data_IF_515390013320
#
_entry.id   IF_515390013320
#
_cell.length_a   1.000
_cell.length_b   1.000
_cell.length_c   1.000
_cell.angle_alpha   90.00
_cell.angle_beta   90.00
_cell.angle_gamma   90.00
#
_symmetry.space_group_name_H-M   'P 1'
#
loop_
_entity.id
_entity.type
_entity.pdbx_description
1 polymer ?
#
# COMPACT_ATOMS: atom_id res chain seq x y z
N UNK A 1 -6.17 1.04 -18.31
CA UNK A 1 -4.88 0.83 -17.57
C UNK A 1 -4.81 -0.40 -16.78
N UNK A 2 -3.27 -0.87 -16.79
CA UNK A 2 -2.83 -1.89 -16.23
C UNK A 2 -3.28 -1.64 -15.07
N UNK A 3 -3.38 -2.55 -14.00
CA UNK A 3 -3.48 -2.75 -12.70
C UNK A 3 -1.94 -2.13 -11.67
N UNK A 4 -1.12 -2.63 -12.48
CA UNK A 4 0.05 -1.95 -11.87
C UNK A 4 -0.11 -0.13 -11.90
N UNK A 5 -0.38 -0.05 -12.92
CA UNK A 5 -0.80 1.61 -12.83
C UNK A 5 -1.28 2.30 -12.00
N UNK A 6 -2.68 1.34 -11.57
CA UNK A 6 -3.79 2.15 -10.55
C UNK A 6 -2.82 1.77 -9.10
N UNK A 7 -1.77 0.88 -8.30
CA UNK A 7 -0.77 1.06 -7.85
C UNK A 7 -0.27 1.81 -7.38
N UNK A 8 0.68 2.26 -8.18
CA UNK A 8 1.58 3.91 -8.49
C UNK A 8 0.56 4.78 -8.37
N UNK A 9 -0.65 5.22 -8.96
CA UNK A 9 -1.50 5.82 -8.29
C UNK A 9 -1.47 6.30 -6.80
N UNK A 10 -2.62 4.98 -6.48
CA UNK A 10 -2.70 4.91 -5.01
C UNK A 10 -1.18 5.24 -4.22
N UNK A 11 -0.15 4.95 -4.45
CA UNK A 11 1.02 5.37 -3.61
C UNK A 11 1.31 6.75 -3.62
N UNK A 12 1.10 7.51 -5.11
CA UNK A 12 1.12 8.43 -4.88
C UNK A 12 -0.10 8.83 -4.24
N UNK A 13 -0.94 8.70 -4.10
CA UNK A 13 -2.30 9.58 -3.05
C UNK A 13 -2.07 8.96 -1.57
N UNK A 14 -1.03 8.38 -1.09
CA UNK A 14 -0.59 7.68 0.16
C UNK A 14 0.50 8.36 0.85
N UNK A 15 1.13 8.69 0.22
CA UNK A 15 2.46 9.38 0.30
C UNK A 15 1.77 11.38 0.24
N UNK A 16 1.13 11.56 -0.65
CA UNK A 16 0.39 12.97 0.05
C UNK A 16 -0.75 12.92 1.10
N UNK A 17 -1.11 11.51 1.35
CA UNK A 17 -1.75 11.91 2.64
C UNK A 17 -0.92 12.28 3.75
N UNK A 18 0.04 11.02 3.63
CA UNK A 18 0.99 11.01 5.01
C UNK A 18 1.77 12.53 4.62
N UNK A 19 1.81 13.53 3.56
CA UNK A 19 2.56 14.64 4.18
C UNK A 19 2.01 16.12 4.18
N UNK A 20 0.41 15.76 3.84
CA UNK A 20 -0.60 16.83 4.40
C UNK A 20 -1.19 16.33 5.69
N UNK A 21 -0.97 15.20 6.28
CA UNK A 21 -1.47 14.95 7.62
C UNK A 21 -0.05 15.46 8.67
N UNK A 22 0.97 15.38 8.35
CA UNK A 22 1.98 16.01 8.67
C UNK A 22 2.15 17.53 9.00
N UNK A 23 1.46 18.24 7.78
CA UNK A 23 1.53 19.94 7.78
C UNK A 23 0.38 20.08 8.56
N UNK A 24 0.98 21.13 9.50
CA UNK A 24 0.35 22.29 10.39
C UNK A 24 0.38 23.61 9.88
N UNK A 25 -0.55 24.34 10.37
CA UNK A 25 -0.85 25.16 10.16
C UNK A 25 -0.46 26.34 11.45
N UNK A 26 -0.53 28.07 11.38
CA UNK A 26 -0.81 28.83 12.40
C UNK A 26 -2.57 29.33 12.17
N UNK A 27 -3.56 28.91 12.92
CA UNK A 27 -4.82 29.47 13.08
C UNK A 27 -5.15 28.68 11.73
N UNK A 28 -6.54 29.17 11.07
CA UNK A 28 -7.27 28.84 10.18
C UNK A 28 -6.97 29.16 8.66
N UNK A 29 -6.11 28.43 8.62
CA UNK A 29 -4.89 29.12 7.05
C UNK A 29 -5.55 27.40 6.28
N UNK A 30 -5.54 27.06 6.31
CA UNK A 30 -5.81 25.45 5.47
C UNK A 30 -6.94 25.00 5.36
N UNK A 31 -7.28 25.39 3.71
CA UNK A 31 -8.62 24.97 3.02
C UNK A 31 -8.35 23.61 2.42
N UNK A 32 -9.55 22.25 2.81
CA UNK A 32 -9.48 21.63 2.24
C UNK A 32 -10.63 21.33 1.52
N UNK A 33 -10.75 20.95 0.14
CA UNK A 33 -11.87 21.21 -0.61
C UNK A 33 -12.08 19.96 -1.58
N UNK A 34 -12.85 18.99 -1.33
CA UNK A 34 -13.56 18.21 -2.08
C UNK A 34 -14.47 18.33 -3.06
N UNK A 35 -14.85 18.60 -4.10
CA UNK A 35 -15.42 18.59 -5.27
C UNK A 35 -16.19 16.93 -5.79
N UNK A 36 -17.26 16.76 -5.70
CA UNK A 36 -17.68 15.43 -6.16
C UNK A 36 -17.78 15.44 -7.65
N UNK A 37 -17.88 14.24 -8.22
CA UNK A 37 -17.94 14.13 -10.11
C UNK A 37 -19.34 14.67 -9.88
N UNK A 38 -19.49 15.63 -11.55
CA UNK A 38 -20.79 15.88 -11.82
C UNK A 38 -21.38 17.29 -11.33
N UNK A 39 -20.74 17.56 -10.08
CA UNK A 39 -20.67 19.33 -9.60
C UNK A 39 -20.50 20.05 -10.40
N UNK A 40 -20.97 21.36 -10.29
CA UNK A 40 -20.81 22.26 -11.50
C UNK A 40 -19.96 23.10 -10.62
N UNK A 41 -18.39 23.49 -11.29
CA UNK A 41 -17.36 24.35 -10.67
C UNK A 41 -17.96 25.82 -10.60
N UNK A 42 -18.96 26.08 -10.64
CA UNK A 42 -19.07 27.61 -11.09
C UNK A 42 -19.75 28.15 -9.54
N UNK A 43 -20.68 26.68 -9.01
CA UNK A 43 -21.71 26.88 -8.05
C UNK A 43 -20.78 26.92 -6.38
N UNK A 44 -19.56 26.18 -6.42
CA UNK A 44 -18.48 26.30 -5.92
C UNK A 44 -17.41 27.42 -5.93
N UNK A 45 -17.25 28.18 -7.11
CA UNK A 45 -16.21 29.35 -7.11
C UNK A 45 -17.81 30.35 -6.63
N UNK A 46 -18.74 30.40 -6.41
CA UNK A 46 -19.48 31.22 -5.49
C UNK A 46 -19.61 31.06 -4.46
N UNK A 47 -19.63 29.78 -3.66
CA UNK A 47 -19.18 29.33 -2.02
C UNK A 47 -17.93 30.41 -1.99
N UNK A 48 -16.60 29.63 -2.73
CA UNK A 48 -15.37 30.45 -2.25
C UNK A 48 -15.81 32.04 -2.22
N UNK A 49 -16.50 32.91 -2.91
CA UNK A 49 -16.47 34.14 -2.77
C UNK A 49 -17.42 34.31 -2.09
N UNK A 50 -18.57 33.68 -1.70
CA UNK A 50 -19.74 34.32 -0.08
C UNK A 50 -18.64 34.01 1.04
N UNK A 51 -17.60 32.82 1.07
CA UNK A 51 -16.83 32.96 2.20
C UNK A 51 -15.79 33.88 2.76
N UNK A 52 -15.06 34.30 1.21
CA UNK A 52 -14.51 35.40 1.32
C UNK A 52 -15.00 36.56 1.55
N UNK A 53 -16.13 37.01 1.44
CA UNK A 53 -16.95 38.12 1.98
C UNK A 53 -17.20 38.06 3.82
N UNK A 54 -17.11 36.83 4.15
CA UNK A 54 -17.35 36.05 5.43
C UNK A 54 -16.45 36.58 6.14
N UNK A 55 -15.16 36.13 5.16
CA UNK A 55 -13.34 36.25 6.24
C UNK A 55 -13.28 37.45 6.22
N UNK A 56 -13.76 38.26 5.05
CA UNK A 56 -13.30 40.45 5.29
C UNK A 56 -13.49 40.68 6.80
N UNK A 57 -14.42 40.01 7.17
CA UNK A 57 -15.22 40.54 8.91
C UNK A 57 -14.54 39.61 10.24
N UNK A 58 -13.29 39.01 9.78
CA UNK A 58 -12.41 38.21 10.73
C UNK A 58 -12.10 40.07 11.74
N UNK A 59 -12.07 39.95 12.86
CA UNK A 59 -11.30 40.34 13.25
C UNK A 59 -9.36 40.70 13.69
N UNK A 60 -8.98 39.53 13.98
CA UNK A 60 -7.87 39.29 14.13
C UNK A 60 -6.54 39.24 12.30
N UNK A 61 -6.30 40.48 12.49
CA UNK A 61 -5.65 40.95 11.30
C UNK A 61 -4.51 39.99 10.65
N UNK A 62 -4.63 39.02 11.20
CA UNK A 62 -3.24 37.99 10.86
C UNK A 62 -4.21 36.83 10.22
N UNK A 63 -4.89 36.91 10.77
CA UNK A 63 -6.03 35.51 10.61
C UNK A 63 -6.81 35.74 9.07
N UNK A 64 -7.00 36.88 9.15
CA UNK A 64 -8.37 37.57 8.30
C UNK A 64 -6.78 37.55 7.15
N UNK A 65 -6.17 37.80 6.71
CA UNK A 65 -5.50 37.41 5.88
C UNK A 65 -4.82 36.51 5.63
N UNK A 66 -4.41 35.33 6.27
CA UNK A 66 -4.12 33.82 6.19
C UNK A 66 -5.29 33.56 5.53
N UNK A 67 -6.81 33.57 5.71
CA UNK A 67 -7.86 33.19 5.66
C UNK A 67 -7.90 33.16 4.04
N UNK A 68 -7.84 34.59 3.72
CA UNK A 68 -8.12 35.67 2.19
C UNK A 68 -7.31 35.10 1.67
N UNK A 69 -5.76 34.86 1.75
CA UNK A 69 -5.19 34.30 1.20
C UNK A 69 -5.27 33.01 0.40
N UNK A 70 -5.49 31.93 1.17
CA UNK A 70 -5.82 31.00 1.36
C UNK A 70 -7.22 30.40 0.45
N UNK A 71 -8.07 31.39 0.34
CA UNK A 71 -9.79 31.52 -0.28
C UNK A 71 -9.08 31.78 -2.05
N UNK A 72 -7.99 32.95 -2.39
CA UNK A 72 -7.54 33.92 -3.44
C UNK A 72 -6.93 32.48 -4.25
N UNK A 73 -6.23 31.71 -3.21
CA UNK A 73 -5.24 30.67 -4.00
C UNK A 73 -6.13 29.33 -4.51
N UNK A 74 -6.96 29.02 -3.38
CA UNK A 74 -8.43 27.67 -4.17
C UNK A 74 -8.96 28.46 -5.56
N UNK A 75 -9.11 29.69 -5.04
CA UNK A 75 -10.47 30.17 -6.50
C UNK A 75 -9.24 30.38 -7.78
N UNK A 76 -8.11 30.47 -7.61
CA UNK A 76 -7.23 30.59 -8.74
C UNK A 76 -6.81 29.18 -9.30
N UNK A 77 -7.02 28.22 -8.67
CA UNK A 77 -6.56 26.67 -8.83
C UNK A 77 -8.42 25.99 -9.94
N UNK A 78 -8.91 26.77 -9.00
CA UNK A 78 -10.35 25.99 -9.69
C UNK A 78 -10.55 26.83 -11.17
N UNK A 79 -10.34 28.12 -11.17
CA UNK A 79 -10.49 28.58 -12.55
C UNK A 79 -9.35 27.82 -13.66
N UNK A 80 -8.76 27.05 -13.27
CA UNK A 80 -7.91 25.88 -13.90
C UNK A 80 -8.39 24.70 -14.90
N UNK A 81 -9.71 24.56 -14.08
CA UNK A 81 -10.91 23.47 -14.56
C UNK A 81 -12.22 24.62 -14.92
N UNK A 82 -12.44 24.12 -16.19
CA UNK A 82 -13.76 23.89 -17.12
C UNK A 82 -15.06 23.50 -16.39
N UNK A 83 -14.49 21.86 -16.03
CA UNK A 83 -15.73 20.75 -15.76
C UNK A 83 -14.98 20.65 -14.50
N UNK A 84 -15.58 20.08 -13.64
CA UNK A 84 -15.37 18.89 -12.59
C UNK A 84 -14.85 17.48 -13.29
N UNK A 85 -13.75 17.07 -13.18
CA UNK A 85 -13.23 16.27 -13.99
C UNK A 85 -14.34 14.61 -13.35
N UNK A 86 -13.82 13.31 -14.26
CA UNK A 86 -14.83 12.29 -13.82
C UNK A 86 -14.86 11.62 -12.50
N UNK A 87 -13.81 11.52 -11.94
CA UNK A 87 -13.47 11.12 -10.56
C UNK A 87 -14.02 12.41 -9.36
N UNK A 88 -13.97 13.28 -9.91
CA UNK A 88 -13.79 14.68 -8.74
C UNK A 88 -13.02 15.79 -8.88
N UNK A 89 -12.86 16.38 -8.36
CA UNK A 89 -11.19 16.89 -8.15
C UNK A 89 -11.22 17.28 -6.54
N UNK A 90 -9.81 17.10 -6.10
CA UNK A 90 -9.22 17.45 -4.51
C UNK A 90 -8.42 18.61 -4.80
N UNK A 91 -9.01 19.89 -3.57
CA UNK A 91 -7.47 21.30 -3.64
C UNK A 91 -7.75 20.87 -2.17
N UNK A 92 -6.05 21.10 -1.98
CA UNK A 92 -5.63 21.59 -0.83
C UNK A 92 -5.28 22.94 -0.80
N UNK A 93 -5.29 24.21 -0.16
CA UNK A 93 -4.51 25.31 -0.15
C UNK A 93 -4.61 26.00 1.27
N UNK A 94 -3.31 26.32 1.81
CA UNK A 94 -2.84 26.91 2.63
C UNK A 94 -1.85 26.99 2.77
N UNK A 95 -1.57 28.15 3.84
CA UNK A 95 0.25 28.62 4.60
C UNK A 95 0.72 27.42 5.81
N UNK A 96 1.50 26.76 5.72
CA UNK A 96 2.42 26.08 6.47
C UNK A 96 3.58 26.39 6.73
N UNK A 97 3.97 25.90 8.59
CA UNK A 97 5.03 26.61 8.71
C UNK A 97 6.14 25.87 8.49
N UNK A 98 7.26 25.26 7.81
CA UNK A 98 8.73 24.49 7.67
C UNK A 98 9.11 24.29 9.31
N UNK A 99 10.21 23.45 9.45
CA UNK A 99 10.66 23.25 10.90
C UNK A 99 11.70 24.34 10.94
N UNK A 100 11.88 25.09 9.55
CA UNK A 100 12.92 26.88 9.89
C UNK A 100 11.97 27.89 9.98
N UNK A 101 11.12 27.79 10.37
CA UNK A 101 9.68 28.80 10.88
C UNK A 101 9.81 29.31 9.56
N UNK A 102 9.93 28.67 8.27
CA UNK A 102 9.62 29.79 7.35
C UNK A 102 7.98 29.45 6.72
N UNK A 103 6.96 30.56 6.44
CA UNK A 103 5.80 30.38 5.74
C UNK A 103 6.00 29.70 4.48
N UNK A 104 5.54 28.37 3.85
CA UNK A 104 5.29 27.59 2.67
C UNK A 104 3.36 27.78 2.57
N UNK A 105 3.77 28.21 1.28
CA UNK A 105 2.58 28.38 0.06
C UNK A 105 2.42 27.02 -0.14
N UNK A 106 1.18 26.03 0.29
CA UNK A 106 1.13 24.79 -0.23
C UNK A 106 -0.12 25.16 -1.38
N UNK A 107 -0.19 24.57 -2.47
CA UNK A 107 -1.67 25.14 -3.12
C UNK A 107 -1.18 23.17 -4.24
N UNK A 108 -2.26 22.20 -3.67
CA UNK A 108 -2.26 21.28 -4.22
C UNK A 108 -3.57 20.99 -4.95
N UNK A 109 -3.77 20.43 -6.93
CA UNK A 109 -5.11 20.21 -7.44
C UNK A 109 -4.63 18.97 -7.83
N UNK A 110 -5.27 17.99 -8.03
CA UNK A 110 -5.98 16.99 -8.60
C UNK A 110 -6.53 16.10 -8.83
N UNK A 111 -7.08 15.45 -9.65
CA UNK A 111 -7.91 14.32 -9.84
C UNK A 111 -7.82 13.05 -9.05
N UNK A 112 -8.59 12.88 -8.14
CA UNK A 112 -8.67 10.75 -7.68
C UNK A 112 -9.03 9.70 -8.51
N UNK A 113 -7.94 8.67 -8.14
CA UNK A 113 -8.35 7.72 -9.13
C UNK A 113 -9.55 6.67 -9.29
N UNK A 114 -9.76 6.87 -7.96
CA UNK A 114 -12.10 6.68 -8.09
C UNK A 114 -12.37 7.66 -7.48
N UNK A 115 -13.63 7.69 -8.08
CA UNK A 115 -15.12 8.29 -7.91
C UNK A 115 -15.37 9.27 -6.48
N UNK A 116 -14.90 10.42 -6.08
CA UNK A 116 -15.41 10.68 -4.80
C UNK A 116 -16.87 11.20 -4.43
N UNK A 117 -17.62 10.25 -3.37
CA UNK A 117 -19.26 10.56 -3.21
C UNK A 117 -19.27 11.13 -2.22
N UNK A 118 -18.17 11.96 -1.48
CA UNK A 118 -17.87 12.93 -0.46
C UNK A 118 -17.69 14.70 -0.83
N UNK A 119 -18.63 15.65 -0.73
CA UNK A 119 -18.13 16.90 -0.73
C UNK A 119 -17.77 17.55 0.69
N UNK A 120 -16.76 18.12 0.25
CA UNK A 120 -16.39 18.86 1.86
C UNK A 120 -15.62 19.81 1.66
N UNK A 121 -16.08 20.97 2.45
CA UNK A 121 -15.42 22.39 2.12
C UNK A 121 -15.08 22.74 3.78
N UNK A 122 -13.96 22.41 4.17
CA UNK A 122 -13.48 23.00 5.90
C UNK A 122 -12.19 23.96 5.35
N UNK A 123 -12.20 24.93 6.32
CA UNK A 123 -11.59 25.82 6.96
C UNK A 123 -10.72 25.54 8.34
N UNK A 124 -9.74 24.79 8.10
CA UNK A 124 -8.95 24.75 9.94
C UNK A 124 -7.43 24.82 9.72
N UNK A 125 -6.72 24.61 11.05
CA UNK A 125 -5.40 24.60 11.38
C UNK A 125 -4.98 23.38 10.43
N UNK A 126 -5.69 21.99 10.17
CA UNK A 126 -4.99 21.25 9.49
C UNK A 126 -5.71 20.93 8.65
N UNK A 127 -5.03 20.05 7.59
CA UNK A 127 -6.17 19.27 6.19
C UNK A 127 -6.60 18.48 6.60
N UNK A 128 -7.71 18.33 6.28
CA UNK A 128 -8.95 17.15 6.36
C UNK A 128 -8.83 16.10 5.36
N UNK A 129 -8.31 15.14 5.53
CA UNK A 129 -7.82 14.03 4.55
C UNK A 129 -8.76 12.68 4.55
N UNK A 130 -9.63 12.78 5.49
CA UNK A 130 -10.20 11.26 5.51
C UNK A 130 -10.96 11.03 4.29
N UNK A 131 -11.68 11.99 3.23
CA UNK A 131 -12.13 11.61 2.63
C UNK A 131 -11.24 11.04 1.27
N UNK A 132 -10.19 11.31 1.60
CA UNK A 132 -8.67 10.28 0.58
C UNK A 132 -8.29 8.92 1.50
N UNK A 133 -8.76 8.81 2.87
CA UNK A 133 -8.28 7.67 3.16
C UNK A 133 -9.67 6.62 2.63
N UNK A 134 -10.80 7.15 2.98
CA UNK A 134 -12.19 6.23 2.80
C UNK A 134 -11.61 5.57 0.96
N UNK A 135 -11.37 6.29 0.30
CA UNK A 135 -10.60 5.70 -1.27
C UNK A 135 -9.87 5.08 -0.82
N UNK A 136 -8.77 4.59 -0.17
CA UNK A 136 -7.88 4.21 -0.05
C UNK A 136 -8.51 2.47 0.97
N UNK A 137 -8.98 2.56 1.66
CA UNK A 137 -9.65 1.60 2.27
C UNK A 137 -10.64 0.70 1.83
N UNK A 138 -11.16 0.94 0.42
CA UNK A 138 -11.57 0.06 -0.26
C UNK A 138 -10.65 -1.16 -0.83
N UNK A 139 -9.61 -1.91 -0.19
CA UNK A 139 -9.51 -2.70 -0.32
C UNK A 139 -10.23 -4.06 -0.10
N UNK A 140 -10.74 -4.72 -0.91
CA UNK A 140 -11.68 -5.72 -0.55
C UNK A 140 -11.15 -6.73 0.40
N UNK A 141 -12.09 -6.83 1.76
CA UNK A 141 -11.46 -7.81 2.88
C UNK A 141 -12.46 -9.06 2.44
N UNK A 142 -11.62 -10.21 2.52
CA UNK A 142 -11.74 -11.26 2.33
C UNK A 142 -11.83 -12.29 4.11
N UNK A 143 -12.60 -12.78 4.44
CA UNK A 143 -12.59 -13.58 5.45
C UNK A 143 -12.34 -14.94 5.18
N UNK A 144 -12.08 -15.45 6.11
CA UNK A 144 -11.35 -17.40 6.23
C UNK A 144 -11.66 -17.67 7.24
N UNK A 145 -12.35 -19.13 7.15
CA UNK A 145 -13.05 -19.78 8.54
C UNK A 145 -11.93 -20.53 8.20
N UNK A 146 -11.18 -21.17 9.44
CA UNK A 146 -10.04 -22.59 9.21
C UNK A 146 -11.26 -23.63 10.11
N UNK A 147 -11.60 -24.39 9.69
CA UNK A 147 -12.25 -26.03 11.05
C UNK A 147 -11.09 -27.22 10.95
N UNK A 148 -10.73 -27.00 11.78
CA UNK A 148 -10.08 -28.69 11.98
C UNK A 148 -10.55 -29.16 13.22
N UNK A 149 -10.48 -30.47 13.26
CA UNK A 149 -10.68 -31.42 14.05
C UNK A 149 -9.93 -31.26 15.80
N UNK A 150 -9.14 -30.52 15.88
CA UNK A 150 -8.43 -29.45 17.11
C UNK A 150 -9.13 -27.97 17.33
N UNK A 151 -10.20 -27.35 16.37
CA UNK A 151 -9.81 -26.32 16.76
C UNK A 151 -10.10 -25.41 15.21
N UNK A 152 -10.77 -24.24 15.85
CA UNK A 152 -11.41 -23.56 14.66
C UNK A 152 -10.32 -21.95 14.81
N UNK A 153 -9.78 -21.64 13.60
CA UNK A 153 -9.83 -19.95 13.19
C UNK A 153 -10.29 -19.43 12.47
N UNK A 154 -10.85 -17.83 12.71
CA UNK A 154 -11.34 -17.23 11.99
C UNK A 154 -10.27 -16.14 11.69
N UNK A 155 -9.51 -15.75 10.82
CA UNK A 155 -9.05 -14.52 10.13
C UNK A 155 -9.49 -13.88 8.75
N UNK A 156 -8.78 -12.74 8.36
CA UNK A 156 -9.21 -12.01 7.47
C UNK A 156 -7.79 -11.52 6.92
N UNK A 157 -7.91 -11.06 5.24
CA UNK A 157 -6.93 -10.88 4.74
C UNK A 157 -7.89 -9.62 4.13
N UNK A 158 -6.85 -8.31 4.38
CA UNK A 158 -7.10 -7.41 3.49
C UNK A 158 -5.78 -6.21 2.93
N UNK A 159 -5.77 -6.32 1.47
CA UNK A 159 -5.01 -5.45 0.99
C UNK A 159 -3.60 -6.67 1.20
N UNK A 160 -2.92 -6.00 1.57
CA UNK A 160 -1.65 -6.71 2.47
C UNK A 160 -1.46 -7.47 3.42
N UNK A 161 -2.54 -7.24 4.21
CA UNK A 161 -1.94 -7.79 5.64
C UNK A 161 -3.05 -8.87 5.99
N UNK A 162 -2.39 -9.48 6.95
CA UNK A 162 -3.31 -10.76 7.49
C UNK A 162 -3.74 -10.23 8.75
N UNK A 163 -5.11 -10.36 9.31
CA UNK A 163 -5.10 -10.51 10.83
C UNK A 163 -5.99 -11.73 11.11
N UNK A 164 -5.72 -12.21 12.29
CA UNK A 164 -6.74 -13.60 12.93
C UNK A 164 -7.21 -12.81 13.81
N UNK A 165 -8.65 -12.96 13.85
CA UNK A 165 -9.77 -12.69 14.47
C UNK A 165 -9.87 -13.37 15.83
N UNK A 166 -9.90 -14.82 15.81
CA UNK A 166 -10.24 -15.15 16.71
C UNK A 166 -9.69 -17.13 16.63
N UNK A 167 -9.02 -17.56 17.90
CA UNK A 167 -8.85 -18.91 17.55
C UNK A 167 -9.49 -19.44 19.20
N UNK A 168 -9.87 -20.74 19.04
CA UNK A 168 -10.68 -21.16 19.93
C UNK A 168 -10.50 -23.56 19.50
N UNK A 169 -9.92 -23.64 20.38
CA UNK A 169 -9.68 -25.33 20.84
C UNK A 169 -10.95 -25.86 20.86
N UNK A 170 -11.01 -26.85 20.46
CA UNK A 170 -12.00 -28.18 20.91
C UNK A 170 -11.60 -29.18 20.82
N UNK A 171 -11.70 -30.19 21.88
CA UNK A 171 -11.79 -31.40 22.20
C UNK A 171 -12.74 -32.51 21.73
N UNK A 172 -12.69 -32.88 20.40
CA UNK A 172 -13.87 -33.77 19.80
C UNK A 172 -13.40 -35.51 20.58
N UNK A 173 -14.32 -36.55 20.34
CA UNK A 173 -14.27 -37.44 21.45
C UNK A 173 -13.37 -38.34 19.77
N UNK A 174 -12.45 -39.02 20.06
CA UNK A 174 -11.81 -39.67 19.07
C UNK A 174 -12.58 -40.89 18.16
N UNK A 175 -12.46 -41.73 17.32
CA UNK A 175 -13.23 -42.48 16.79
C UNK A 175 -12.62 -43.94 17.63
N UNK A 176 -13.98 -44.55 18.07
CA UNK A 176 -13.72 -45.78 19.00
C UNK A 176 -13.00 -47.12 18.08
N UNK A 177 -11.77 -47.46 17.99
CA UNK A 177 -11.54 -48.75 17.14
C UNK A 177 -11.95 -50.17 17.78
N UNK A 178 -12.29 -50.15 19.30
CA UNK A 178 -12.38 -51.32 19.34
C UNK A 178 -14.39 -51.46 19.82
N UNK A 179 -14.36 -52.39 19.10
CA UNK A 179 -16.11 -52.93 19.03
C UNK A 179 -16.79 -53.19 21.25
N UNK A 180 -18.32 -53.25 20.85
CA UNK A 180 -18.60 -53.38 22.07
C UNK A 180 -19.87 -53.32 21.80
N UNK A 181 -20.38 -53.23 22.91
CA UNK A 181 -22.04 -52.79 23.16
C UNK A 181 -22.36 -51.42 23.34
N UNK A 182 -21.76 -50.53 23.50
CA UNK A 182 -21.69 -49.21 23.87
C UNK A 182 -21.17 -48.57 22.17
N UNK A 183 -20.29 -49.18 21.58
CA UNK A 183 -20.21 -48.40 20.39
C UNK A 183 -20.96 -47.50 19.38
N UNK A 184 -22.46 -48.00 19.28
CA UNK A 184 -23.68 -47.31 18.99
C UNK A 184 -23.16 -45.80 19.49
N UNK A 185 -23.38 -46.11 21.23
CA UNK A 185 -23.30 -44.94 22.08
C UNK A 185 -22.79 -44.23 21.96
N UNK A 186 -21.13 -44.45 21.62
CA UNK A 186 -20.04 -43.77 21.68
C UNK A 186 -20.08 -42.68 20.12
N UNK A 187 -20.44 -43.60 19.11
CA UNK A 187 -20.96 -43.41 17.55
C UNK A 187 -21.68 -42.31 17.82
N UNK A 188 -22.89 -42.25 18.43
CA UNK A 188 -23.97 -40.63 18.19
C UNK A 188 -23.37 -39.57 19.36
N UNK A 189 -22.47 -40.36 20.30
CA UNK A 189 -21.92 -39.06 21.38
C UNK A 189 -20.81 -38.18 20.28
N UNK A 190 -20.26 -38.98 19.13
CA UNK A 190 -19.41 -38.28 18.79
C UNK A 190 -19.92 -36.98 17.45
N UNK A 191 -21.48 -38.28 17.18
CA UNK A 191 -21.92 -36.85 15.65
C UNK A 191 -22.86 -36.33 16.64
N UNK A 192 -23.12 -36.09 18.33
CA UNK A 192 -23.95 -34.88 18.96
C UNK A 192 -22.59 -34.21 19.34
N UNK A 193 -21.29 -34.21 19.23
CA UNK A 193 -20.39 -33.32 19.63
C UNK A 193 -19.75 -32.75 18.39
N UNK A 194 -19.58 -33.27 17.66
CA UNK A 194 -19.25 -32.80 15.96
C UNK A 194 -20.67 -31.76 15.72
N UNK A 195 -21.71 -32.30 15.49
CA UNK A 195 -22.39 -31.23 15.32
C UNK A 195 -22.41 -29.98 16.26
N UNK A 196 -22.85 -30.23 17.62
CA UNK A 196 -22.52 -28.67 18.45
C UNK A 196 -21.02 -28.46 18.53
N UNK A 197 -20.03 -28.68 17.50
CA UNK A 197 -18.84 -28.10 17.55
C UNK A 197 -19.25 -27.21 16.13
N UNK A 198 -20.04 -27.74 14.73
CA UNK A 198 -20.67 -26.81 13.75
C UNK A 198 -21.23 -25.73 13.52
N UNK A 199 -22.32 -25.79 15.20
CA UNK A 199 -23.20 -24.87 15.72
C UNK A 199 -22.21 -23.66 15.91
N UNK A 200 -21.48 -23.91 17.00
CA UNK A 200 -20.25 -23.15 17.93
C UNK A 200 -19.53 -22.59 16.98
N UNK A 201 -18.88 -22.85 15.76
CA UNK A 201 -18.29 -22.39 14.19
C UNK A 201 -19.19 -21.83 13.96
N UNK A 202 -20.29 -21.80 13.35
CA UNK A 202 -21.58 -20.99 12.59
C UNK A 202 -21.75 -19.53 13.44
N UNK A 203 -22.16 -20.21 14.76
CA UNK A 203 -22.21 -18.69 15.70
C UNK A 203 -21.07 -17.71 15.77
N UNK A 204 -19.98 -18.32 15.90
CA UNK A 204 -18.37 -17.45 15.97
C UNK A 204 -18.34 -16.53 14.60
N UNK A 205 -18.74 -17.24 13.35
CA UNK A 205 -18.40 -16.82 12.47
C UNK A 205 -19.42 -15.79 12.15
N UNK A 206 -21.26 -15.79 12.45
CA UNK A 206 -22.14 -14.64 12.31
C UNK A 206 -21.43 -13.87 13.01
N UNK A 207 -21.16 -13.65 14.63
CA UNK A 207 -20.66 -12.72 15.67
C UNK A 207 -19.49 -12.19 14.73
N UNK A 208 -18.36 -12.89 14.33
CA UNK A 208 -17.37 -12.15 13.57
C UNK A 208 -17.41 -11.44 12.12
N UNK A 209 -18.28 -12.11 11.33
CA UNK A 209 -18.03 -11.51 9.92
C UNK A 209 -19.44 -10.66 9.38
N UNK A 210 -20.57 -10.57 10.48
CA UNK A 210 -21.90 -10.05 10.69
C UNK A 210 -21.29 -8.30 11.64
N UNK A 211 -21.66 -7.66 11.15
CA UNK A 211 -21.59 -5.82 11.98
C UNK A 211 -22.63 -4.85 11.07
N UNK A 212 -23.81 -4.80 12.01
CA UNK A 212 -25.26 -4.18 11.87
C UNK A 212 -25.51 -4.44 10.81
N UNK A 213 -26.16 -6.59 10.71
CA UNK A 213 -27.20 -6.68 10.40
C UNK A 213 -25.87 -6.80 8.74
N UNK A 214 -25.16 -6.05 8.31
CA UNK A 214 -24.68 -6.30 6.77
C UNK A 214 -23.16 -7.11 7.35
N UNK A 215 -22.69 -8.07 6.42
CA UNK A 215 -21.61 -8.86 6.00
C UNK A 215 -20.13 -7.70 5.55
N UNK A 216 -19.32 -7.86 6.36
CA UNK A 216 -18.65 -7.23 6.88
C UNK A 216 -16.82 -7.73 5.81
N UNK A 217 -17.14 -8.46 5.32
CA UNK A 217 -16.39 -9.46 4.31
C UNK A 217 -16.76 -9.52 3.12
N UNK A 218 -16.21 -9.14 1.87
CA UNK A 218 -16.73 -9.25 0.01
C UNK A 218 -16.85 -10.42 0.05
N UNK A 219 -15.71 -11.72 0.20
CA UNK A 219 -16.18 -12.55 0.18
C UNK A 219 -15.73 -14.05 1.25
N UNK A 220 -15.99 -15.08 1.64
CA UNK A 220 -15.59 -15.88 2.40
C UNK A 220 -14.83 -17.40 1.76
N UNK A 221 -14.32 -17.70 2.67
CA UNK A 221 -13.35 -18.69 2.22
C UNK A 221 -13.44 -19.76 3.53
N UNK A 222 -13.87 -20.86 3.32
CA UNK A 222 -13.59 -22.33 4.15
C UNK A 222 -12.55 -22.78 3.87
N UNK A 223 -11.76 -23.39 4.74
CA UNK A 223 -10.69 -24.41 4.30
C UNK A 223 -10.56 -25.12 5.78
N UNK A 224 -10.23 -26.40 5.28
CA UNK A 224 -10.20 -27.48 6.74
C UNK A 224 -9.94 -29.01 5.69
N UNK A 225 -9.55 -29.54 6.78
CA UNK A 225 -9.11 -31.08 6.40
C UNK A 225 -10.95 -31.49 6.89
N UNK A 226 -11.00 -32.63 6.01
CA UNK A 226 -11.82 -33.48 5.71
C UNK A 226 -13.16 -33.09 5.46
N UNK A 227 -14.31 -33.69 6.02
CA UNK A 227 -15.69 -33.21 4.76
C UNK A 227 -16.55 -31.92 6.01
N UNK A 228 -15.82 -31.43 6.99
CA UNK A 228 -15.95 -30.34 7.86
C UNK A 228 -16.46 -29.29 7.50
N UNK A 229 -15.43 -28.62 6.53
CA UNK A 229 -16.19 -27.40 5.73
C UNK A 229 -17.13 -27.91 4.80
N UNK A 230 -17.41 -29.28 4.37
CA UNK A 230 -18.58 -29.11 3.25
C UNK A 230 -19.42 -29.48 4.08
N UNK A 231 -19.81 -29.97 5.44
CA UNK A 231 -21.03 -29.97 6.87
C UNK A 231 -21.17 -28.85 7.14
N UNK A 232 -20.36 -28.06 7.11
CA UNK A 232 -20.60 -26.24 7.45
C UNK A 232 -21.48 -25.53 6.53
N UNK A 233 -20.94 -25.60 5.20
CA UNK A 233 -21.21 -24.50 4.09
C UNK A 233 -22.61 -25.45 3.36
N UNK A 234 -23.09 -26.39 3.91
CA UNK A 234 -24.20 -27.16 3.33
C UNK A 234 -25.23 -27.12 4.78
N UNK A 235 -24.88 -27.03 5.75
CA UNK A 235 -25.78 -27.22 6.59
C UNK A 235 -26.83 -25.38 7.00
N UNK A 236 -28.27 -26.17 7.42
CA UNK A 236 -28.79 -24.57 8.26
C UNK A 236 -28.68 -24.10 9.05
N UNK A 237 -27.79 -24.17 9.86
CA UNK A 237 -26.85 -23.56 10.71
C UNK A 237 -26.68 -22.10 10.63
N UNK A 238 -25.25 -22.63 9.38
CA UNK A 238 -24.85 -21.38 8.63
C UNK A 238 -25.46 -20.46 8.16
N UNK A 239 -25.52 -19.09 8.99
CA UNK A 239 -26.41 -18.13 8.66
C UNK A 239 -26.23 -17.80 7.00
N UNK A 240 -27.54 -17.59 5.99
CA UNK A 240 -27.72 -17.79 4.84
C UNK A 240 -26.80 -16.03 4.32
N UNK A 241 -26.48 -15.29 4.88
CA UNK A 241 -26.40 -13.69 4.64
C UNK A 241 -24.51 -14.34 3.67
N UNK A 242 -23.87 -15.11 4.91
CA UNK A 242 -22.67 -15.72 4.90
C UNK A 242 -22.47 -17.13 3.95
N UNK A 243 -23.27 -17.71 3.86
CA UNK A 243 -23.49 -18.85 2.87
C UNK A 243 -23.71 -18.34 1.21
N UNK A 244 -24.24 -17.22 1.37
CA UNK A 244 -23.85 -16.61 0.15
C UNK A 244 -22.86 -15.78 -0.71
N UNK A 245 -21.91 -15.72 0.46
CA UNK A 245 -20.54 -14.97 0.48
C UNK A 245 -19.76 -16.24 0.07
N UNK A 246 -19.81 -16.88 0.22
CA UNK A 246 -18.59 -18.39 0.37
C UNK A 246 -17.88 -18.70 -1.32
N UNK A 247 -17.06 -17.80 -1.47
CA UNK A 247 -16.44 -18.22 -3.09
C UNK A 247 -16.03 -19.83 -3.16
N UNK A 248 -15.02 -20.09 -2.37
CA UNK A 248 -13.96 -21.24 -3.05
C UNK A 248 -14.35 -22.27 -1.49
N UNK A 249 -14.07 -23.36 -1.25
CA UNK A 249 -13.35 -24.00 -0.41
C UNK A 249 -12.38 -25.01 -0.38
N UNK A 250 -11.67 -24.71 0.47
CA UNK A 250 -10.31 -25.31 0.07
C UNK A 250 -9.66 -26.24 1.14
N UNK A 251 -8.82 -27.65 0.63
CA UNK A 251 -8.46 -28.73 1.27
C UNK A 251 -7.44 -28.29 1.92
N UNK A 252 -6.75 -28.10 3.18
CA UNK A 252 -5.66 -27.96 3.56
C UNK A 252 -5.52 -28.76 4.79
N UNK A 253 -4.18 -29.63 4.64
CA UNK A 253 -3.58 -30.62 5.52
C UNK A 253 -3.42 -30.63 7.05
N UNK A 254 -3.41 -28.84 7.64
CA UNK A 254 -3.07 -28.50 8.49
C UNK A 254 -3.83 -27.53 8.97
N UNK A 255 -4.36 -27.86 10.54
CA UNK A 255 -5.12 -26.41 10.87
C UNK A 255 -4.61 -25.19 11.40
N UNK A 256 -5.36 -24.78 11.94
CA UNK A 256 -4.52 -23.07 13.07
C UNK A 256 -3.45 -22.20 11.47
N UNK A 257 -2.99 -21.31 12.68
CA UNK A 257 -2.11 -20.38 11.62
C UNK A 257 -1.26 -21.34 10.33
N UNK A 258 -0.77 -22.64 10.11
CA UNK A 258 0.04 -22.47 9.21
C UNK A 258 -1.39 -23.20 7.97
N UNK A 259 -2.28 -23.93 8.60
CA UNK A 259 -4.06 -23.98 7.69
C UNK A 259 -4.34 -23.01 6.90
N UNK A 260 -3.96 -21.61 7.96
CA UNK A 260 -4.50 -20.78 7.40
C UNK A 260 -3.55 -19.70 5.98
N UNK A 261 -2.06 -19.98 6.28
CA UNK A 261 -1.20 -19.83 5.02
C UNK A 261 -1.49 -20.39 4.31
N UNK A 262 -1.42 -21.97 4.49
CA UNK A 262 -1.90 -22.83 2.94
C UNK A 262 -3.41 -22.45 2.68
N UNK A 263 -4.13 -22.08 2.68
CA UNK A 263 -5.68 -21.72 2.59
C UNK A 263 -5.46 -20.39 1.69
N UNK A 264 -4.69 -19.26 2.00
CA UNK A 264 -4.62 -18.33 1.20
C UNK A 264 -3.99 -18.25 0.20
N UNK A 265 -2.56 -19.01 0.28
CA UNK A 265 -2.15 -19.15 -1.05
C UNK A 265 -2.96 -20.29 -2.26
N UNK A 266 -3.63 -21.68 -1.65
CA UNK A 266 -4.51 -22.08 -2.46
C UNK A 266 -6.51 -21.64 -2.80
N UNK A 267 -6.41 -19.98 -1.94
CA UNK A 267 -7.16 -19.27 -2.60
C UNK A 267 -6.59 -18.00 -3.52
N UNK A 268 -5.49 -18.35 -3.80
CA UNK A 268 -4.81 -16.96 -4.79
C UNK A 268 -5.73 -16.61 -6.43
N UNK A 269 -6.15 -18.16 -6.81
CA UNK A 269 -6.72 -17.96 -8.07
C UNK A 269 -8.30 -17.41 -7.62
N UNK A 270 -8.77 -17.39 -6.70
CA UNK A 270 -10.40 -17.04 -6.56
C UNK A 270 -10.30 -15.93 -6.04
N UNK A 271 -8.66 -15.24 -5.50
CA UNK A 271 -8.43 -14.16 -4.82
C UNK A 271 -7.88 -13.10 -5.78
N UNK A 272 -7.78 -13.27 -6.77
CA UNK A 272 -6.83 -12.73 -7.89
C UNK A 272 -6.50 -11.22 -7.83
N UNK A 273 -7.50 -10.26 -7.02
CA UNK A 273 -7.77 -8.68 -6.79
C UNK A 273 -7.34 -8.85 -5.74
N UNK A 274 -6.65 -9.40 -4.43
CA UNK A 274 -5.92 -9.21 -3.37
C UNK A 274 -4.48 -8.89 -3.36
N UNK A 275 -3.98 -7.95 -3.83
CA UNK A 275 -2.52 -7.50 -3.31
C UNK A 275 -1.53 -8.08 -2.61
N UNK A 276 -1.87 -8.70 -1.63
CA UNK A 276 -0.70 -9.91 -0.64
C UNK A 276 -0.55 -10.16 -1.73
N UNK A 277 -1.42 -11.64 -2.10
CA UNK A 277 -1.41 -12.82 -3.13
C UNK A 277 -0.60 -12.01 -4.23
N UNK A 278 -0.72 -10.87 -4.65
CA UNK A 278 0.33 -10.78 -5.80
C UNK A 278 1.66 -10.27 -5.67
N UNK A 279 1.72 -9.12 -4.68
CA UNK A 279 2.87 -9.11 -3.89
C UNK A 279 3.57 -10.60 -3.80
N UNK A 280 3.12 -11.46 -3.31
CA UNK A 280 3.74 -12.78 -2.68
C UNK A 280 4.59 -13.34 -4.14
N UNK A 281 3.36 -13.86 -5.04
CA UNK A 281 3.65 -14.36 -6.21
C UNK A 281 4.83 -13.20 -6.94
N UNK A 282 4.94 -12.40 -7.01
CA UNK A 282 5.68 -11.50 -7.59
C UNK A 282 7.35 -11.48 -6.50
N UNK A 283 7.27 -11.87 -5.68
CA UNK A 283 8.56 -11.69 -4.70
C UNK A 283 8.99 -13.35 -5.08
N UNK A 284 8.14 -14.10 -4.78
CA UNK A 284 8.39 -15.56 -5.22
C UNK A 284 8.90 -15.89 -6.45
N UNK A 285 8.42 -15.18 -7.28
CA UNK A 285 9.17 -15.22 -8.77
C UNK A 285 10.76 -14.26 -8.51
N UNK A 286 10.79 -13.40 -8.38
CA UNK A 286 11.75 -13.22 -8.26
C UNK A 286 13.22 -13.88 -7.23
N UNK A 287 12.60 -14.40 -6.24
CA UNK A 287 13.50 -15.49 -5.63
C UNK A 287 13.53 -17.04 -6.41
N UNK A 288 12.75 -17.18 -6.97
CA UNK A 288 12.92 -18.53 -8.23
C UNK A 288 14.32 -18.06 -9.26
N UNK A 289 14.26 -16.92 -9.11
CA UNK A 289 15.13 -16.24 -10.71
C UNK A 289 16.35 -16.31 -9.71
N UNK A 290 16.84 -15.90 -8.34
CA UNK A 290 17.65 -15.76 -7.70
C UNK A 290 18.20 -17.37 -7.14
N UNK A 291 16.83 -18.24 -7.50
CA UNK A 291 17.76 -19.35 -6.85
C UNK A 291 18.00 -20.69 -7.68
N UNK A 292 17.57 -20.36 -9.21
CA UNK A 292 17.93 -21.13 -10.29
C UNK A 292 19.14 -20.31 -11.19
N UNK A 293 19.55 -19.39 -10.30
CA UNK A 293 20.94 -18.32 -11.15
C UNK A 293 20.65 -18.41 -12.26
N UNK A 294 19.78 -18.00 -13.12
CA UNK A 294 19.04 -17.54 -14.46
C UNK A 294 20.34 -16.59 -14.85
N UNK A 295 20.72 -15.32 -13.91
CA UNK A 295 21.37 -14.41 -14.29
C UNK A 295 20.42 -13.78 -14.32
N UNK A 296 19.07 -13.69 -14.36
CA UNK A 296 17.48 -12.56 -14.92
C UNK A 296 17.07 -11.88 -13.43
N UNK A 297 18.32 -11.19 -12.85
CA UNK A 297 17.63 -10.71 -11.60
C UNK A 297 18.85 -9.53 -11.49
N UNK A 298 18.04 -8.97 -10.45
CA UNK A 298 18.93 -7.09 -10.26
C UNK A 298 18.29 -7.08 -8.81
N UNK A 299 19.48 -6.78 -7.71
CA UNK A 299 19.13 -6.48 -6.69
C UNK A 299 20.63 -5.17 -6.42
N UNK A 300 20.25 -4.58 -5.42
CA UNK A 300 21.14 -2.97 -5.08
C UNK A 300 21.37 -2.12 -5.60
N UNK A 301 21.25 -0.74 -5.02
CA UNK A 301 20.86 0.50 -6.01
C UNK A 301 21.60 0.80 -6.95
N UNK A 302 22.87 0.37 -6.99
CA UNK A 302 23.93 1.04 -8.33
C UNK A 302 23.79 0.04 -9.35
N UNK A 303 24.11 -1.42 -9.03
CA UNK A 303 23.27 -2.26 -9.79
C UNK A 303 22.35 -2.58 -10.87
N UNK A 304 20.80 -2.08 -9.57
CA UNK A 304 19.59 -1.73 -10.22
C UNK A 304 19.49 -0.39 -11.18
N UNK A 305 19.98 0.44 -10.94
CA UNK A 305 19.56 1.68 -11.46
C UNK A 305 20.89 1.82 -12.62
N UNK A 306 22.13 1.06 -12.88
CA UNK A 306 22.39 0.73 -14.06
C UNK A 306 21.74 -0.24 -15.42
N UNK A 307 21.06 -0.95 -14.36
CA UNK A 307 20.61 -2.10 -15.56
C UNK A 307 18.95 -1.75 -15.66
N UNK A 308 18.84 -0.16 -15.16
CA UNK A 308 17.38 0.47 -15.58
C UNK A 308 17.75 1.53 -17.13
N UNK A 309 18.70 1.88 -16.84
CA UNK A 309 19.90 2.81 -17.57
C UNK A 309 19.93 2.29 -18.99
N UNK A 310 20.13 0.87 -18.67
CA UNK A 310 20.41 -0.24 -19.83
C UNK A 310 19.02 -0.52 -20.53
N UNK A 311 18.23 0.06 -19.84
CA UNK A 311 16.64 -0.66 -20.73
C UNK A 311 16.66 -2.21 -20.14
N UNK A 312 17.57 -2.92 -19.35
CA UNK A 312 17.36 -4.34 -18.98
C UNK A 312 16.21 -5.06 -18.85
N UNK A 313 15.68 -4.30 -17.51
CA UNK A 313 14.67 -4.42 -16.72
C UNK A 313 13.68 -4.56 -16.96
N UNK A 314 12.91 -5.95 -16.95
CA UNK A 314 11.23 -5.87 -17.67
C UNK A 314 9.98 -5.16 -16.23
N UNK A 315 10.82 -5.95 -15.01
CA UNK A 315 9.50 -5.55 -13.62
C UNK A 315 10.47 -4.83 -12.68
N UNK A 316 10.86 -3.64 -12.63
CA UNK A 316 11.38 -3.02 -10.90
C UNK A 316 10.77 -3.58 -9.98
N UNK A 317 10.93 -3.68 -8.98
CA UNK A 317 10.36 -4.03 -7.61
C UNK A 317 11.04 -3.30 -6.59
N UNK A 318 10.45 -2.19 -5.95
CA UNK A 318 10.48 -1.33 -4.45
C UNK A 318 9.56 -1.01 -3.86
N UNK A 319 10.56 -1.25 -2.08
CA UNK A 319 9.80 -1.55 -1.60
C UNK A 319 9.65 0.23 -0.84
N UNK A 320 7.82 0.34 -0.58
CA UNK A 320 7.26 1.36 -0.31
C UNK A 320 8.01 2.23 0.38
N UNK A 321 8.29 2.06 1.30
CA UNK A 321 9.25 2.99 2.86
C UNK A 321 10.74 3.14 2.82
N UNK A 322 11.26 2.75 0.86
CA UNK A 322 12.76 3.00 0.58
C UNK A 322 13.03 5.07 0.98
N UNK A 323 13.54 4.48 1.93
CA UNK A 323 14.42 6.01 2.66
C UNK A 323 16.00 6.70 1.50
N UNK A 324 16.08 5.70 0.50
CA UNK A 324 17.06 6.75 -0.52
C UNK A 324 16.10 7.91 -1.09
N UNK A 325 17.33 9.35 -1.50
CA UNK A 325 17.62 10.55 -2.05
C UNK A 325 18.15 10.40 -2.97
N UNK A 326 18.06 10.72 -4.67
CA UNK A 326 18.33 11.10 -5.15
C UNK A 326 18.63 12.16 -5.40
N UNK A 327 19.79 12.58 -5.33
CA UNK A 327 20.83 13.87 -5.05
C UNK A 327 21.04 14.42 -6.88
N UNK A 328 20.43 14.77 -7.03
CA UNK A 328 21.55 15.72 -8.50
C UNK A 328 22.92 16.78 -8.50
N UNK A 329 23.66 16.71 -8.47
CA UNK A 329 24.79 17.27 -7.82
C UNK A 329 25.89 18.33 -9.10
N UNK A 330 25.68 19.37 -9.20
CA UNK A 330 26.49 20.00 -10.38
C UNK A 330 28.11 20.37 -10.01
N UNK A 331 29.26 19.95 -10.71
CA UNK A 331 30.36 20.68 -10.52
C UNK A 331 29.94 22.43 -11.28
N UNK A 332 30.66 23.59 -10.20
CA UNK A 332 30.40 24.42 -10.85
C UNK A 332 31.31 25.18 -12.11
N UNK A 333 32.56 24.37 -11.92
CA UNK A 333 33.35 24.54 -12.57
C UNK A 333 33.58 23.37 -14.06
N UNK A 334 32.94 22.56 -13.87
CA UNK A 334 33.36 21.66 -15.65
C UNK A 334 31.60 21.60 -15.39
N UNK A 335 30.46 21.89 -15.18
CA UNK A 335 29.22 21.55 -15.72
C UNK A 335 28.99 20.17 -15.66
N UNK A 336 29.68 19.38 -15.38
CA UNK A 336 29.71 17.74 -15.17
C UNK A 336 28.70 17.61 -14.21
N UNK A 337 27.49 17.02 -14.17
CA UNK A 337 26.55 16.54 -13.84
C UNK A 337 26.39 14.80 -12.83
N UNK A 338 26.69 15.00 -11.44
CA UNK A 338 26.68 13.99 -10.80
C UNK A 338 25.25 13.23 -10.04
N UNK A 339 25.06 12.21 -10.13
CA UNK A 339 24.12 11.36 -9.62
C UNK A 339 24.25 11.01 -8.14
N UNK A 340 24.02 11.64 -6.92
CA UNK A 340 24.27 10.67 -5.47
C UNK A 340 23.08 10.37 -4.96
N UNK A 341 23.21 9.11 -4.98
CA UNK A 341 22.01 8.16 -3.88
C UNK A 341 22.41 8.01 -2.92
N UNK A 342 22.22 8.73 -1.61
CA UNK A 342 22.39 8.65 -0.26
C UNK A 342 21.40 7.64 0.50
N UNK A 343 21.98 7.33 1.21
CA UNK A 343 21.38 5.95 2.66
C UNK A 343 20.99 7.17 3.65
N UNK A 344 19.73 6.76 4.28
CA UNK A 344 19.74 7.60 5.84
C UNK A 344 21.17 8.05 6.85
N UNK A 345 21.90 6.94 6.54
CA UNK A 345 23.38 6.30 6.93
C UNK A 345 24.23 7.49 6.89
N UNK A 346 24.51 7.81 5.14
CA UNK A 346 25.49 8.91 4.38
C UNK A 346 24.70 10.48 4.51
N UNK A 347 23.43 10.67 4.95
CA UNK A 347 23.48 12.09 4.78
C UNK A 347 24.34 13.16 5.94
N UNK A 348 24.99 12.16 6.40
CA UNK A 348 25.97 12.96 7.44
C UNK A 348 27.01 13.55 7.08
N UNK A 349 27.69 12.43 6.01
CA UNK A 349 29.09 12.53 5.20
C UNK A 349 29.18 13.90 4.23
N UNK A 350 29.55 14.76 4.86
CA UNK A 350 30.35 16.39 4.10
C UNK A 350 31.63 15.96 2.76
N UNK A 351 31.92 14.41 3.26
CA UNK A 351 33.10 14.29 2.56
C UNK A 351 32.61 13.62 1.07
N UNK A 352 30.96 13.66 0.44
CA UNK A 352 30.50 13.71 -0.70
C UNK A 352 30.33 14.88 -1.29
N UNK A 353 30.05 16.20 -0.75
CA UNK A 353 30.03 17.11 -0.93
C UNK A 353 31.23 17.63 -1.70
N UNK A 354 32.58 17.30 -1.53
CA UNK A 354 33.63 17.60 -2.24
C UNK A 354 34.17 17.16 -3.76
N UNK A 355 34.32 17.12 -4.46
CA UNK A 355 34.55 16.97 -6.20
C UNK A 355 35.85 16.16 -5.51
N UNK A 356 36.16 14.64 -6.11
CA UNK A 356 37.48 14.10 -5.43
C UNK A 356 38.88 15.04 -6.39
N UNK A 357 38.59 15.40 -7.53
CA UNK A 357 39.90 15.58 -7.96
C UNK A 357 40.09 17.54 -7.81
N UNK A 358 39.21 18.24 -7.87
CA UNK A 358 39.06 19.72 -7.11
C UNK A 358 38.99 20.31 -5.89
N UNK A 359 38.36 19.18 -5.37
CA UNK A 359 37.98 19.67 -3.93
C UNK A 359 36.74 20.92 -3.84
N UNK A 360 36.49 21.02 -5.10
CA UNK A 360 35.43 22.17 -5.29
C UNK A 360 34.19 21.92 -4.40
N UNK A 361 33.12 22.42 -3.96
CA UNK A 361 31.97 21.96 -3.04
C UNK A 361 31.25 21.83 -4.58
N UNK A 362 30.40 21.02 -4.66
CA UNK A 362 29.32 20.97 -5.49
C UNK A 362 28.44 21.43 -4.98
N UNK A 363 27.27 21.77 -6.06
CA UNK A 363 25.96 22.85 -6.02
C UNK A 363 24.66 21.52 -6.03
N UNK A 364 23.81 21.80 -5.29
CA UNK A 364 22.99 20.52 -4.89
C UNK A 364 22.24 21.24 -6.16
N UNK A 365 21.38 20.89 -6.80
CA UNK A 365 20.49 20.99 -8.10
C UNK A 365 19.09 20.92 -7.26
N UNK A 366 19.09 19.66 -6.88
CA UNK A 366 17.64 18.80 -6.71
C UNK A 366 17.85 17.36 -5.71
N UNK A 367 17.16 17.60 -4.95
CA UNK A 367 16.71 16.37 -4.05
C UNK A 367 15.52 15.91 -3.95
N UNK A 368 15.57 14.85 -4.59
CA UNK A 368 13.96 13.66 -5.17
C UNK A 368 14.33 12.61 -4.29
N UNK A 369 13.30 12.18 -3.54
CA UNK A 369 13.57 10.88 -3.08
C UNK A 369 13.55 9.79 -4.25
N UNK A 370 14.04 8.87 -4.00
CA UNK A 370 14.26 7.68 -5.14
C UNK A 370 12.92 7.22 -5.55
N UNK A 371 12.19 6.97 -4.63
CA UNK A 371 10.63 6.64 -4.97
C UNK A 371 9.96 7.18 -5.69
N UNK A 372 9.92 8.85 -6.01
CA UNK A 372 9.41 9.62 -6.48
C UNK A 372 10.26 9.93 -7.69
N UNK A 373 11.04 9.80 -7.89
CA UNK A 373 11.83 9.75 -9.28
C UNK A 373 11.14 8.45 -10.20
N UNK A 374 11.30 7.46 -9.56
CA UNK A 374 11.44 5.97 -10.28
C UNK A 374 9.53 6.19 -10.28
N UNK A 375 9.08 7.14 -10.09
CA UNK A 375 7.22 6.91 -10.44
C UNK A 375 7.21 7.71 -12.27
N UNK A 376 7.75 8.82 -11.77
CA UNK A 376 8.44 9.74 -12.76
C UNK A 376 9.00 9.22 -14.07
N UNK A 377 9.84 8.50 -13.71
CA UNK A 377 10.49 7.72 -14.92
C UNK A 377 10.48 6.63 -15.40
N UNK A 378 9.84 5.73 -14.76
CA UNK A 378 10.02 4.05 -15.11
C UNK A 378 9.42 4.24 -16.19
N UNK A 379 8.47 4.34 -17.14
CA UNK A 379 8.12 4.54 -18.29
C UNK A 379 9.01 5.02 -19.50
N UNK A 380 9.31 5.95 -19.30
CA UNK A 380 11.01 6.09 -20.06
C UNK A 380 12.20 4.81 -20.72
N UNK A 381 12.16 4.04 -19.32
CA UNK A 381 12.95 2.58 -19.85
C UNK A 381 12.22 1.68 -20.26
N UNK A 382 10.82 1.92 -20.31
CA UNK A 382 10.01 0.47 -20.59
C UNK A 382 9.90 -0.25 -19.08
N UNK A 383 10.15 0.07 -18.38
CA UNK A 383 10.10 -0.88 -17.04
C UNK A 383 8.58 -0.59 -16.77
N UNK A 384 8.26 -2.26 -15.77
CA UNK A 384 7.09 -2.24 -15.08
C UNK A 384 7.31 -1.79 -13.62
N UNK A 385 6.81 -0.60 -13.12
CA UNK A 385 7.44 -0.58 -11.59
C UNK A 385 6.00 -0.98 -10.46
N UNK A 386 6.44 -1.91 -9.63
CA UNK A 386 5.69 -2.69 -8.69
C UNK A 386 6.36 -2.20 -7.35
N UNK A 387 5.09 -1.70 -6.42
CA UNK A 387 5.69 -2.10 -4.97
C UNK A 387 5.30 -2.80 -4.19
N UNK A 388 6.33 -3.06 -3.17
CA UNK A 388 5.88 -4.06 -2.29
C UNK A 388 5.90 -3.65 -0.70
N UNK A 389 5.65 -4.51 0.03
CA UNK A 389 5.16 -3.93 1.52
C UNK A 389 6.25 -4.98 2.39
N UNK A 390 6.70 -4.89 3.68
CA UNK A 390 7.65 -5.66 4.67
C UNK A 390 6.37 -6.57 5.20
N UNK A 391 5.09 -6.62 5.12
CA UNK A 391 4.16 -7.39 5.68
C UNK A 391 4.08 -8.93 5.45
N UNK A 392 4.42 -9.29 4.35
CA UNK A 392 4.86 -10.74 3.93
C UNK A 392 6.16 -11.09 4.41
N UNK A 393 6.30 -12.66 4.47
CA UNK A 393 7.48 -12.68 4.92
C UNK A 393 8.83 -12.69 3.78
N UNK A 394 7.91 -12.42 2.54
CA UNK A 394 8.97 -13.07 1.28
C UNK A 394 9.22 -11.12 1.43
N UNK A 395 8.44 -10.50 1.63
CA UNK A 395 8.54 -8.82 1.74
C UNK A 395 9.42 -8.13 2.84
N UNK A 396 9.27 -8.68 3.98
CA UNK A 396 10.74 -8.82 4.76
C UNK A 396 11.63 -9.54 4.34
N UNK A 397 12.37 -10.64 4.10
CA UNK A 397 12.96 -11.04 3.18
C UNK A 397 13.53 -10.19 2.28
N UNK A 398 13.15 -9.80 1.12
CA UNK A 398 13.01 -8.41 0.12
C UNK A 398 14.21 -7.20 0.73
N UNK A 399 13.25 -6.93 1.96
CA UNK A 399 13.75 -5.47 2.30
C UNK A 399 15.14 -6.40 2.86
N UNK A 400 15.04 -7.17 3.77
CA UNK A 400 15.88 -7.25 4.96
C UNK A 400 17.29 -7.46 4.36
N UNK A 401 17.18 -8.45 3.22
CA UNK A 401 18.18 -9.27 2.42
C UNK A 401 18.79 -8.63 1.29
N UNK A 402 18.03 -7.98 0.66
CA UNK A 402 18.23 -6.82 -0.82
C UNK A 402 18.53 -5.35 -0.55
N UNK A 403 17.69 -5.05 0.41
CA UNK A 403 17.92 -3.90 0.36
C UNK A 403 16.47 -2.91 0.35
N UNK A 404 15.58 -3.94 -0.48
CA UNK A 404 14.38 -3.10 -0.76
C UNK A 404 14.56 -2.64 -2.13
N UNK A 405 15.24 -3.02 -3.00
CA UNK A 405 15.15 -2.61 -4.40
C UNK A 405 16.01 -3.36 -5.32
N UNK A 406 14.96 -3.77 -6.07
CA UNK A 406 16.03 -4.57 -7.12
C UNK A 406 14.70 -4.94 -8.38
N UNK A 407 14.96 -6.07 -9.10
CA UNK A 407 14.12 -5.99 -10.60
C UNK A 407 14.47 -7.83 -10.77
N UNK A 408 13.55 -8.02 -11.81
CA UNK A 408 13.75 -8.70 -12.72
C UNK A 408 14.40 -8.53 -14.44
N UNK A 409 15.19 -8.72 -14.61
CA UNK A 409 15.34 -8.31 -16.05
C UNK A 409 14.89 -9.22 -17.32
N UNK A 410 14.98 -8.33 -18.09
CA UNK A 410 14.06 -9.34 -19.47
C UNK A 410 15.36 -10.52 -20.14
N UNK A 411 16.58 -10.44 -19.81
CA UNK A 411 18.03 -10.99 -20.89
C UNK A 411 19.14 -10.99 -19.54
N UNK A 412 19.89 -12.05 -19.63
CA UNK A 412 20.94 -11.93 -18.58
C UNK A 412 21.57 -10.82 -18.56
N UNK A 413 22.62 -10.29 -17.50
CA UNK A 413 23.54 -9.02 -17.74
C UNK A 413 24.48 -9.56 -16.75
N UNK A 414 25.64 -9.64 -17.14
CA UNK A 414 26.85 -9.53 -16.23
C UNK A 414 27.53 -8.28 -16.31
N UNK A 415 27.19 -7.43 -14.81
CA UNK A 415 27.46 -6.49 -14.06
C UNK A 415 28.98 -6.36 -13.27
N UNK A 416 29.94 -7.48 -13.73
CA UNK A 416 31.59 -7.38 -13.76
C UNK A 416 31.70 -6.37 -14.85
N UNK A 417 31.27 -6.29 -16.32
CA UNK A 417 31.91 -5.62 -17.42
C UNK A 417 31.28 -4.34 -17.03
N UNK A 418 30.87 -3.57 -16.23
CA UNK A 418 30.57 -2.37 -15.67
C UNK A 418 31.24 -1.71 -14.44
N UNK A 419 32.18 -2.53 -13.76
CA UNK A 419 32.88 -1.90 -12.79
C UNK A 419 33.53 -1.49 -13.29
N UNK A 420 33.57 -0.47 -14.18
CA UNK A 420 35.04 0.03 -15.20
C UNK A 420 35.45 1.00 -14.19
N UNK A 421 36.10 1.04 -13.55
CA UNK A 421 37.49 2.35 -13.64
C UNK A 421 37.06 3.30 -12.00
N UNK A 422 36.95 2.79 -10.94
CA UNK A 422 37.62 3.44 -9.98
C UNK A 422 39.11 2.79 -9.16
N UNK A 423 39.42 1.41 -9.45
CA UNK A 423 40.65 0.89 -8.62
C UNK A 423 41.64 0.52 -9.62
N UNK A 424 41.97 1.43 -10.79
CA UNK A 424 43.02 1.46 -11.94
C UNK A 424 43.79 2.72 -11.26
N UNK A 425 43.52 3.59 -10.69
CA UNK A 425 44.14 4.89 -10.10
C UNK A 425 45.16 5.19 -9.49
N UNK A 426 45.69 3.85 -8.57
CA UNK A 426 46.87 3.95 -7.80
C UNK A 426 47.52 3.23 -7.84
N UNK A 427 48.07 2.85 -8.99
CA UNK A 427 49.35 2.10 -9.10
C UNK A 427 50.38 2.75 -10.38
N UNK A 428 50.25 4.61 -10.31
CA UNK A 428 51.15 5.20 -11.08
C UNK A 428 51.17 6.68 -10.68
N UNK A 429 52.28 6.71 -9.92
CA UNK A 429 53.06 7.53 -9.33
C UNK A 429 54.23 7.42 -7.88
#
# INVERSE_FOLDING_TARGET
MSDNDTNVKQWKVRRLIATLEAARGNGTSMISLVIKPKDEISRISKMLADEYGTASNIKSRVNRLSVLSAITSTQQRLKLYNRTPQNGLVVYCGTLITEDGKEKKVNIDFEPFKPINTSLYLCDNKFHVDALKELLETDDKFGFIIVDGNGALYGVVQGSSREVLLRFNVDLPKKHGRGGQSALRFARLRMEKRHNYLRKVAETATTMFITNDQVNVAALILAGSADFKNELAQSDIFDQRLASKILKIVDVSYGGDNGFNQAIELSSDALQNVKFVQEKKLITKFFDEVAQDTGKYVYGINETLQALEMGAIELLIVWENLETKRMVVKNPSTGEEKVFLNSPTEQHDESKFKDPETGAELDVIEILPLTEWLVNTYQNYGAQLEFVTNKSQEGNQFQKGFGGFGGILRYKVDFQDYAVVEDDLDEFI
#
